data_IF_710055172610
#
_entry.id   IF_710055172610
#
_cell.length_a   1.000
_cell.length_b   1.000
_cell.length_c   1.000
_cell.angle_alpha   90.00
_cell.angle_beta   90.00
_cell.angle_gamma   90.00
#
_symmetry.space_group_name_H-M   'P 1'
#
loop_
_entity.id
_entity.type
_entity.pdbx_description
1 polymer ?
#
# COMPACT_ATOMS: atom_id res chain seq x y z
N UNK A 1 -3.58 11.01 -31.13
CA UNK A 1 -3.91 10.76 -31.06
C UNK A 1 -4.22 11.08 -29.66
N UNK A 2 -4.85 11.43 -29.27
CA UNK A 2 -5.52 12.17 -27.99
C UNK A 2 -5.37 10.89 -26.82
N UNK A 3 -5.51 9.68 -27.28
CA UNK A 3 -5.95 8.86 -26.19
C UNK A 3 -5.10 8.84 -24.82
N UNK A 4 -3.74 8.97 -25.24
CA UNK A 4 -3.25 9.09 -24.48
C UNK A 4 -2.80 9.96 -23.22
N UNK A 5 -4.18 10.67 -22.95
CA UNK A 5 -4.04 11.83 -22.33
C UNK A 5 -4.75 11.69 -20.92
N UNK A 6 -5.13 10.10 -20.45
CA UNK A 6 -5.44 9.40 -19.27
C UNK A 6 -4.20 8.37 -19.03
N UNK A 7 -3.63 9.03 -17.96
CA UNK A 7 -2.34 7.76 -17.83
C UNK A 7 -2.90 6.56 -17.59
N UNK A 8 -2.02 5.51 -18.09
CA UNK A 8 -2.02 4.04 -17.49
C UNK A 8 -1.53 3.87 -16.27
N UNK A 9 -2.60 3.76 -15.07
CA UNK A 9 -1.95 2.94 -14.40
C UNK A 9 -2.13 1.67 -13.73
N UNK A 10 -0.95 1.09 -13.41
CA UNK A 10 -0.87 -0.32 -12.98
C UNK A 10 -0.70 -0.92 -11.96
N UNK A 11 -1.78 -1.86 -11.12
CA UNK A 11 -1.03 -2.37 -9.79
C UNK A 11 -0.68 -3.60 -10.25
N UNK A 12 0.10 -4.00 -9.36
CA UNK A 12 0.92 -5.11 -9.57
C UNK A 12 1.27 -5.83 -8.54
N UNK A 13 2.13 -6.29 -8.74
CA UNK A 13 3.03 -7.15 -6.76
C UNK A 13 4.20 -6.30 -7.11
N UNK A 14 4.63 -6.08 -5.72
CA UNK A 14 5.71 -5.10 -5.57
C UNK A 14 7.11 -5.93 -6.14
N UNK A 15 8.19 -5.66 -6.52
CA UNK A 15 9.41 -6.81 -7.17
C UNK A 15 10.74 -5.82 -6.15
N UNK A 16 11.92 -6.64 -5.87
CA UNK A 16 12.84 -6.35 -5.34
C UNK A 16 13.41 -5.07 -6.17
N UNK A 17 13.26 -4.70 -7.36
CA UNK A 17 14.05 -3.59 -8.28
C UNK A 17 13.04 -2.51 -7.62
N UNK A 18 12.15 -2.56 -6.69
CA UNK A 18 10.99 -1.29 -6.79
C UNK A 18 11.40 -1.28 -5.13
N UNK A 19 12.24 -1.70 -4.51
CA UNK A 19 12.87 -1.68 -2.69
C UNK A 19 13.37 -0.30 -2.45
N UNK A 20 13.71 0.30 -3.36
CA UNK A 20 14.81 1.38 -3.59
C UNK A 20 13.73 2.82 -3.71
N UNK A 21 12.98 2.36 -4.49
CA UNK A 21 11.92 3.69 -4.77
C UNK A 21 10.81 3.59 -3.49
N UNK A 22 10.38 2.46 -3.60
CA UNK A 22 9.37 2.36 -2.17
C UNK A 22 9.77 3.02 -0.89
N UNK A 23 10.96 2.78 -0.41
CA UNK A 23 11.79 3.01 0.60
C UNK A 23 11.71 4.38 0.58
N UNK A 24 11.92 5.42 -0.56
CA UNK A 24 11.49 6.61 -0.38
C UNK A 24 10.64 6.92 -0.32
N UNK A 25 9.13 6.10 -0.91
CA UNK A 25 7.71 6.69 -0.96
C UNK A 25 7.54 6.81 0.82
N UNK A 26 8.48 5.60 1.56
CA UNK A 26 8.12 5.36 2.81
C UNK A 26 8.69 6.54 4.05
N UNK A 27 10.23 6.76 3.25
CA UNK A 27 10.21 8.02 4.04
C UNK A 27 9.51 8.97 4.01
N UNK A 28 9.06 9.58 2.91
CA UNK A 28 8.01 10.45 2.68
C UNK A 28 6.65 10.00 3.40
N UNK A 29 6.10 9.14 3.88
CA UNK A 29 5.04 9.05 4.15
C UNK A 29 5.68 9.53 6.14
N UNK A 30 6.83 8.40 6.38
CA UNK A 30 7.25 8.98 7.83
C UNK A 30 7.34 10.90 8.02
N UNK A 31 7.70 11.19 6.94
CA UNK A 31 8.16 12.92 7.20
C UNK A 31 6.39 13.57 7.31
N UNK A 32 5.80 13.50 6.37
CA UNK A 32 4.19 13.18 6.24
C UNK A 32 3.73 13.29 8.13
N UNK A 33 4.12 12.25 8.65
CA UNK A 33 3.05 11.92 10.05
C UNK A 33 4.03 12.99 11.21
N UNK A 34 5.51 13.01 11.20
CA UNK A 34 6.10 13.71 11.72
C UNK A 34 5.10 15.19 11.95
N UNK A 35 5.73 15.44 10.44
CA UNK A 35 4.27 17.07 10.69
C UNK A 35 3.25 16.98 11.26
N UNK A 36 2.28 16.07 11.15
CA UNK A 36 1.07 15.86 11.41
C UNK A 36 1.38 15.57 12.86
N UNK A 37 2.13 15.56 13.26
CA UNK A 37 2.00 14.89 15.11
C UNK A 37 1.61 13.25 15.37
N UNK A 38 1.53 12.64 13.92
CA UNK A 38 1.17 11.29 14.29
C UNK A 38 2.69 10.74 14.64
N UNK A 39 2.51 9.28 15.80
CA UNK A 39 3.76 8.80 16.04
C UNK A 39 3.41 7.16 15.61
N UNK A 40 2.61 6.93 14.54
CA UNK A 40 2.26 5.59 14.00
C UNK A 40 3.98 4.72 13.38
N UNK A 41 4.39 6.09 12.87
CA UNK A 41 5.33 5.43 12.00
C UNK A 41 6.45 6.33 12.75
N UNK A 42 7.89 5.87 12.64
CA UNK A 42 8.81 6.59 13.00
C UNK A 42 10.51 6.08 12.59
N UNK A 43 10.97 6.69 12.91
CA UNK A 43 12.77 5.96 12.37
C UNK A 43 12.86 4.70 12.19
N UNK A 44 12.43 4.04 13.24
CA UNK A 44 12.57 2.32 13.53
C UNK A 44 11.34 1.80 12.49
N UNK A 45 10.67 2.01 12.20
CA UNK A 45 9.20 1.19 11.87
C UNK A 45 8.30 2.29 10.94
N UNK A 46 8.34 1.81 9.64
CA UNK A 46 8.12 0.88 9.14
C UNK A 46 10.00 0.52 8.45
N UNK A 47 10.77 -0.83 8.66
CA UNK A 47 12.08 -0.35 8.52
C UNK A 47 12.11 -0.95 6.81
N UNK A 48 13.40 -1.09 6.28
CA UNK A 48 13.25 -1.59 5.15
C UNK A 48 13.70 -3.17 5.02
N UNK A 49 13.69 -3.58 6.16
CA UNK A 49 13.71 -5.72 6.19
C UNK A 49 11.93 -5.63 6.25
N UNK A 50 11.34 -4.32 6.91
CA UNK A 50 9.63 -5.53 6.89
C UNK A 50 9.33 -5.21 5.18
N UNK A 51 10.23 -3.87 4.35
CA UNK A 51 9.21 -4.20 2.78
C UNK A 51 10.55 -5.29 1.96
N UNK A 52 11.52 -6.04 2.04
CA UNK A 52 11.72 -6.42 2.09
C UNK A 52 10.98 -8.28 1.91
N UNK A 53 10.70 -8.27 3.79
CA UNK A 53 9.60 -9.24 4.02
C UNK A 53 8.16 -9.40 2.96
N UNK A 54 7.75 -7.95 2.69
CA UNK A 54 6.48 -7.97 2.39
C UNK A 54 6.43 -8.56 1.15
N UNK A 55 7.57 -8.14 0.32
CA UNK A 55 8.00 -8.72 -1.12
C UNK A 55 8.02 -9.91 -1.20
N UNK A 56 8.71 -10.69 -0.25
CA UNK A 56 9.42 -12.03 -0.24
C UNK A 56 8.13 -12.60 0.16
N UNK A 57 6.96 -12.49 0.72
CA UNK A 57 6.21 -12.84 1.31
C UNK A 57 4.69 -12.69 -0.29
N UNK A 58 4.96 -11.88 -1.04
CA UNK A 58 4.05 -11.90 -2.19
C UNK A 58 2.91 -11.19 -1.70
N UNK A 59 3.06 -10.35 -0.70
CA UNK A 59 2.36 -9.36 -0.15
C UNK A 59 2.18 -7.80 -0.29
N UNK A 60 3.32 -7.28 -0.67
CA UNK A 60 3.53 -6.09 -1.01
C UNK A 60 3.22 -5.74 -2.71
N UNK A 61 2.10 -4.55 -3.16
CA UNK A 61 1.45 -3.90 -3.91
C UNK A 61 2.25 -2.48 -4.13
N UNK A 62 2.04 -2.59 -5.73
CA UNK A 62 2.39 -1.47 -6.25
C UNK A 62 1.54 -0.27 -6.74
N UNK A 63 1.26 0.72 -7.00
CA UNK A 63 0.32 1.37 -8.48
C UNK A 63 1.95 2.05 -8.99
N UNK A 64 1.68 1.86 -10.80
CA UNK A 64 3.17 2.76 -11.28
C UNK A 64 2.15 3.42 -12.24
N UNK A 65 2.26 4.68 -12.03
CA UNK A 65 2.29 5.60 -13.38
C UNK A 65 3.44 6.01 -14.08
N UNK A 66 3.38 5.62 -15.71
CA UNK A 66 4.43 5.85 -16.26
C UNK A 66 5.94 5.21 -15.38
N UNK A 67 5.46 4.25 -15.72
CA UNK A 67 6.95 3.24 -15.34
C UNK A 67 7.38 3.85 -13.88
N UNK A 68 6.72 4.52 -13.00
CA UNK A 68 7.05 5.06 -12.16
C UNK A 68 5.92 4.36 -10.40
N UNK A 69 6.77 4.17 -9.33
CA UNK A 69 6.17 3.31 -8.52
C UNK A 69 5.31 4.80 -7.85
N UNK A 70 4.12 4.78 -7.60
CA UNK A 70 3.66 5.66 -7.39
C UNK A 70 2.81 5.86 -5.85
N UNK A 71 2.78 4.61 -5.09
CA UNK A 71 1.91 3.75 -3.94
C UNK A 71 2.19 2.57 -3.73
N UNK A 72 2.32 2.26 -2.70
CA UNK A 72 3.16 1.06 -2.10
C UNK A 72 1.88 0.40 -0.86
N UNK A 73 1.26 -0.74 -1.09
CA UNK A 73 0.86 -1.19 0.09
C UNK A 73 1.04 -2.45 0.66
N UNK A 74 0.64 -3.46 1.54
CA UNK A 74 0.97 -4.57 1.63
C UNK A 74 -0.51 -5.32 1.92
N UNK A 75 -1.24 -6.20 1.33
CA UNK A 75 -2.22 -6.47 1.09
C UNK A 75 -2.26 -8.09 1.82
N UNK A 76 -2.85 -8.38 3.32
CA UNK A 76 -3.38 -9.38 3.82
C UNK A 76 -4.13 -9.93 3.36
N UNK A 77 -4.42 -11.15 3.06
CA UNK A 77 -6.12 -12.12 2.69
C UNK A 77 -6.47 -12.80 4.58
N UNK A 78 -5.36 -13.28 4.87
CA UNK A 78 -5.53 -13.71 6.21
C UNK A 78 -6.05 -13.07 7.23
N UNK A 79 -7.16 -12.86 7.63
CA UNK A 79 -7.73 -11.79 9.08
C UNK A 79 -7.00 -12.36 9.63
N UNK A 80 -6.92 -11.29 10.81
CA UNK A 80 -6.64 -11.30 12.33
C UNK A 80 -7.78 -12.55 13.09
N UNK A 81 -7.19 -13.39 13.40
CA UNK A 81 -7.87 -14.14 14.57
C UNK A 81 -8.82 -13.47 14.77
N UNK A 82 -8.16 -12.48 15.54
CA UNK A 82 -9.05 -11.23 16.54
C UNK A 82 -10.56 -10.90 16.33
N UNK A 83 -10.34 -10.70 14.99
CA UNK A 83 -11.58 -10.09 13.96
C UNK A 83 -13.03 -11.34 14.37
N UNK A 84 -12.24 -12.41 14.14
CA UNK A 84 -13.06 -13.67 14.41
C UNK A 84 -14.51 -13.24 15.31
N UNK A 85 -13.47 -13.44 16.83
CA UNK A 85 -14.13 -13.30 17.24
C UNK A 85 -14.93 -12.00 17.84
N UNK A 86 -14.59 -10.64 17.33
CA UNK A 86 -15.53 -9.72 17.36
C UNK A 86 -16.66 -10.04 16.93
N UNK A 87 -16.22 -10.36 15.41
CA UNK A 87 -17.34 -10.39 14.50
C UNK A 87 -18.16 -11.74 14.44
N UNK A 88 -18.82 -12.19 15.44
CA UNK A 88 -18.83 -13.28 15.37
C UNK A 88 -20.92 -13.16 14.89
N UNK A 89 -21.18 -11.96 14.58
CA UNK A 89 -22.51 -11.73 14.24
C UNK A 89 -22.01 -12.16 12.23
N UNK A 90 -20.65 -11.70 11.92
CA UNK A 90 -20.88 -11.91 10.44
C UNK A 90 -20.39 -13.26 10.30
N UNK A 91 -21.46 -13.49 9.98
CA UNK A 91 -21.82 -14.60 9.44
C UNK A 91 -21.48 -15.17 8.05
N UNK A 92 -20.73 -14.32 7.61
CA UNK A 92 -20.19 -14.01 6.15
C UNK A 92 -18.87 -15.29 6.02
N UNK A 93 -18.62 -15.86 4.90
CA UNK A 93 -17.49 -16.16 4.96
C UNK A 93 -16.78 -15.60 3.97
N UNK A 94 -16.77 -14.21 3.41
CA UNK A 94 -16.19 -13.72 2.85
C UNK A 94 -14.85 -13.50 3.50
N UNK A 95 -13.45 -13.32 2.78
CA UNK A 95 -12.20 -13.44 3.08
C UNK A 95 -11.80 -11.86 3.75
N UNK A 96 -11.20 -11.98 4.90
CA UNK A 96 -11.00 -10.17 4.77
C UNK A 96 -10.00 -9.99 4.14
N UNK A 97 -9.86 -8.86 3.79
CA UNK A 97 -8.71 -7.98 2.98
C UNK A 97 -8.28 -6.42 4.17
N UNK A 98 -6.61 -7.12 4.51
CA UNK A 98 -6.46 -6.17 5.46
C UNK A 98 -5.21 -5.47 4.49
N UNK A 99 -5.31 -4.11 4.51
CA UNK A 99 -4.28 -3.00 3.78
C UNK A 99 -3.36 -2.91 4.89
N UNK A 100 -2.05 -3.13 5.12
CA UNK A 100 -0.74 -2.40 5.66
C UNK A 100 -0.30 -1.90 5.39
N UNK A 101 0.75 -0.52 5.91
CA UNK A 101 1.66 0.20 5.35
C UNK A 101 1.18 0.83 4.11
N UNK A 102 0.55 1.12 3.66
CA UNK A 102 -0.02 2.42 3.15
C UNK A 102 0.59 3.71 2.62
N UNK A 103 1.37 3.74 1.64
CA UNK A 103 2.19 4.76 1.82
C UNK A 103 2.03 5.34 0.33
N UNK A 104 1.87 6.55 -0.38
CA UNK A 104 1.46 7.44 -1.63
C UNK A 104 2.59 8.34 -1.55
N UNK A 105 3.21 8.51 -2.65
CA UNK A 105 4.47 9.09 -3.11
C UNK A 105 4.00 10.67 -2.71
N UNK A 106 4.51 12.08 -2.19
CA UNK A 106 4.63 13.24 -2.06
C UNK A 106 3.84 13.87 -3.28
N UNK A 107 4.25 13.45 -4.51
CA UNK A 107 3.54 13.80 -5.78
C UNK A 107 2.37 13.48 -5.94
N UNK A 108 1.62 12.72 -5.55
CA UNK A 108 0.46 12.23 -5.53
C UNK A 108 -0.38 12.51 -5.22
N UNK A 109 -0.32 13.09 -3.59
CA UNK A 109 -0.99 13.84 -2.67
C UNK A 109 -1.88 14.27 -3.20
N UNK A 110 -3.56 13.93 -2.64
CA UNK A 110 -4.55 14.76 -2.90
C UNK A 110 -5.26 14.26 -4.22
N UNK A 111 -4.44 13.06 -4.79
CA UNK A 111 -5.09 12.77 -6.06
C UNK A 111 -5.96 11.78 -5.83
N UNK A 112 -6.44 11.05 -4.50
CA UNK A 112 -7.06 9.88 -4.60
C UNK A 112 -6.74 8.67 -5.18
N UNK A 113 -5.28 8.45 -4.32
CA UNK A 113 -4.33 7.57 -4.75
C UNK A 113 -4.60 6.25 -3.99
N UNK A 114 -4.62 6.94 -2.78
CA UNK A 114 -5.19 5.73 -1.44
C UNK A 114 -6.70 4.78 -1.92
N UNK A 115 -7.62 5.78 -2.43
CA UNK A 115 -8.46 5.53 -2.90
C UNK A 115 -8.93 4.87 -4.27
N UNK A 116 -7.90 4.84 -5.13
CA UNK A 116 -7.44 3.72 -6.10
C UNK A 116 -6.64 2.66 -5.72
N UNK A 117 -6.27 2.64 -5.25
CA UNK A 117 -5.35 1.50 -4.39
C UNK A 117 -6.66 0.12 -3.85
N UNK A 118 -7.15 1.18 -3.24
CA UNK A 118 -8.66 0.20 -2.43
C UNK A 118 -9.11 -0.06 -3.54
N UNK A 119 -9.70 0.47 -4.52
CA UNK A 119 -10.11 -0.31 -5.51
C UNK A 119 -9.74 -1.09 -6.58
N UNK A 120 -8.04 -1.12 -6.46
CA UNK A 120 -7.74 -2.16 -7.20
C UNK A 120 -7.39 -3.26 -6.72
N UNK A 121 -8.26 -3.23 -5.43
CA UNK A 121 -8.05 -4.63 -4.38
C UNK A 121 -9.24 -5.64 -5.49
N UNK A 122 -10.01 -5.05 -5.83
CA UNK A 122 -11.43 -5.52 -6.23
C UNK A 122 -11.37 -6.34 -7.10
N UNK A 123 -9.62 -6.09 -7.83
CA UNK A 123 -10.11 -6.47 -9.21
C UNK A 123 -8.64 -7.92 -9.19
N UNK A 124 -8.25 -8.31 -8.04
CA UNK A 124 -7.45 -8.78 -7.80
C UNK A 124 -7.55 -10.43 -7.82
#
# INVERSE_FOLDING_TARGET
>A
MAISSIPSDIFRKAEETDIERIWQIIGQAKAQMQRLGSQQWDENYPAIEHIRQDIQDGNGYVICREDRVVAYGVISFDGEPVYKDIEGKWSNDLPYVIVHRLAIADEMKRQGMAKQFMLSLIHI
#
